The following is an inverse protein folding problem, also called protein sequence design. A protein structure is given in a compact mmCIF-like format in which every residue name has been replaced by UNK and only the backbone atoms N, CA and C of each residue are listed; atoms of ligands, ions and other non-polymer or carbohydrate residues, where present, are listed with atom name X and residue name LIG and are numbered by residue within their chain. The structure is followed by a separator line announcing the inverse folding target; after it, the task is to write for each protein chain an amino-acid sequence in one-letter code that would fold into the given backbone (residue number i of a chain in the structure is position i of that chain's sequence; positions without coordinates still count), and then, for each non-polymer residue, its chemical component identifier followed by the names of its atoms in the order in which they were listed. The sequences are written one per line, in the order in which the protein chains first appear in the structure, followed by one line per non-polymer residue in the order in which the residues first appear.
data_IF_392512641694
#
_entry.id   IF_392512641694
#
_cell.length_a   1.000
_cell.length_b   1.000
_cell.length_c   1.000
_cell.angle_alpha   90.00
_cell.angle_beta   90.00
_cell.angle_gamma   90.00
#
_symmetry.space_group_name_H-M   'P 1'
#
loop_
_entity.id
_entity.type
_entity.pdbx_description
1 polymer ?
#
# COMPACT_ATOMS: atom_id res chain seq x y z
N UNK A 1 27.31 -11.65 -0.86
CA UNK A 1 27.60 -12.37 -0.65
C UNK A 1 29.89 -12.18 -1.03
N UNK A 2 30.04 -10.45 -0.77
CA UNK A 2 31.55 -10.81 -0.01
C UNK A 2 31.92 -11.22 1.03
N UNK A 3 31.08 -11.17 1.96
CA UNK A 3 31.69 -12.27 3.62
C UNK A 3 31.23 -13.62 3.31
N UNK A 4 30.47 -13.98 2.55
CA UNK A 4 30.29 -15.12 2.33
C UNK A 4 30.12 -15.60 1.03
N UNK A 5 31.35 -15.85 0.13
CA UNK A 5 31.54 -16.32 -1.34
C UNK A 5 31.14 -17.53 -1.66
N UNK A 6 30.76 -18.72 -1.15
CA UNK A 6 30.63 -20.13 -1.31
C UNK A 6 29.11 -20.17 -1.36
N UNK A 7 28.25 -19.33 -1.10
CA UNK A 7 27.04 -18.95 -1.49
C UNK A 7 26.65 -18.35 -2.94
N UNK A 8 25.90 -18.81 -3.63
CA UNK A 8 24.95 -18.23 -4.72
C UNK A 8 23.10 -18.00 -4.37
N UNK A 9 22.97 -17.08 -4.71
CA UNK A 9 21.50 -17.07 -4.08
C UNK A 9 21.36 -16.21 -5.81
N UNK A 10 20.03 -16.94 -6.25
CA UNK A 10 19.90 -16.59 -7.63
C UNK A 10 17.96 -16.22 -7.28
N UNK A 11 17.75 -14.94 -7.90
CA UNK A 11 16.32 -14.64 -7.42
C UNK A 11 15.52 -14.39 -8.45
N UNK A 12 14.55 -14.61 -9.14
CA UNK A 12 14.15 -14.70 -9.49
C UNK A 12 12.52 -14.14 -9.29
N UNK A 13 11.34 -13.09 -9.84
CA UNK A 13 10.58 -12.43 -10.26
C UNK A 13 9.26 -12.94 -10.51
N UNK A 14 8.06 -12.67 -10.07
CA UNK A 14 6.74 -13.49 -10.31
C UNK A 14 5.35 -13.42 -9.70
N UNK A 15 5.11 -12.77 -8.37
CA UNK A 15 4.54 -12.30 -7.51
C UNK A 15 4.44 -13.42 -6.78
N UNK A 16 3.37 -13.13 -5.48
CA UNK A 16 3.03 -13.68 -4.03
C UNK A 16 2.66 -15.49 -4.80
N UNK A 17 1.50 -15.28 -5.54
CA UNK A 17 0.87 -16.28 -5.85
C UNK A 17 2.01 -17.44 -6.27
N UNK A 18 2.64 -17.11 -7.29
CA UNK A 18 3.40 -17.70 -8.05
C UNK A 18 5.00 -18.11 -7.07
N UNK A 19 5.37 -17.31 -5.98
CA UNK A 19 6.61 -17.49 -4.94
C UNK A 19 6.15 -19.17 -4.16
N UNK A 20 4.85 -18.67 -3.56
CA UNK A 20 4.10 -19.65 -2.91
C UNK A 20 3.71 -20.65 -3.37
N UNK A 21 3.49 -21.16 -4.88
CA UNK A 21 3.18 -22.18 -5.44
C UNK A 21 4.52 -23.10 -5.78
N UNK A 22 5.72 -22.33 -6.51
CA UNK A 22 6.94 -22.68 -6.25
C UNK A 22 7.18 -23.29 -5.53
N UNK A 23 7.43 -22.92 -4.49
CA UNK A 23 7.88 -23.25 -3.03
C UNK A 23 6.98 -24.48 -2.50
N UNK A 24 5.84 -24.69 -2.78
CA UNK A 24 4.94 -25.79 -2.31
C UNK A 24 5.42 -26.96 -3.25
N UNK A 25 5.66 -26.64 -4.84
CA UNK A 25 6.46 -27.66 -5.51
C UNK A 25 7.66 -28.27 -5.80
N UNK A 26 8.47 -27.81 -4.63
CA UNK A 26 9.96 -27.49 -4.27
C UNK A 26 10.69 -27.21 -5.72
N UNK A 27 10.02 -26.05 -6.69
CA UNK A 27 11.09 -25.32 -7.75
C UNK A 27 11.50 -24.61 -7.25
N UNK A 28 11.77 -24.26 -6.01
CA UNK A 28 12.50 -23.13 -5.09
C UNK A 28 12.78 -23.25 -4.31
N UNK A 29 13.98 -23.34 -3.36
CA UNK A 29 14.00 -23.40 -2.16
C UNK A 29 13.22 -22.66 -1.00
N UNK A 30 13.13 -21.12 -1.66
CA UNK A 30 12.26 -20.23 -0.89
C UNK A 30 11.15 -19.76 -1.85
N UNK A 31 10.18 -19.51 -1.41
CA UNK A 31 9.16 -18.55 -2.12
C UNK A 31 9.08 -17.11 -1.53
N UNK A 32 8.87 -16.18 -2.29
CA UNK A 32 8.37 -15.01 -1.64
C UNK A 32 6.71 -14.59 -1.45
N UNK A 33 6.63 -13.81 -0.40
CA UNK A 33 5.10 -13.42 -0.61
C UNK A 33 5.08 -11.91 0.37
N UNK A 34 3.75 -11.90 -0.46
CA UNK A 34 3.58 -10.44 0.14
C UNK A 34 2.33 -10.26 0.93
N UNK A 35 1.74 -11.28 1.32
CA UNK A 35 0.79 -11.57 1.78
C UNK A 35 1.14 -12.75 2.73
N UNK A 36 0.16 -13.12 3.76
CA UNK A 36 -0.69 -14.41 4.25
C UNK A 36 -0.47 -15.57 3.13
N UNK A 37 -0.69 -16.79 3.44
CA UNK A 37 -1.55 -18.13 2.52
C UNK A 37 -2.31 -17.88 3.05
N UNK A 38 -3.42 -18.54 1.70
CA UNK A 38 -4.68 -18.77 2.34
C UNK A 38 -5.02 -19.73 2.76
N UNK A 39 -6.28 -20.02 3.44
CA UNK A 39 -6.76 -21.42 4.00
C UNK A 39 -6.49 -22.26 2.96
N UNK A 40 -6.79 -22.25 2.10
CA UNK A 40 -6.86 -23.15 0.44
C UNK A 40 -5.68 -23.52 0.24
N UNK A 41 -4.53 -22.90 0.67
CA UNK A 41 -2.74 -22.79 -0.23
C UNK A 41 -2.58 -23.97 1.05
N UNK A 42 -2.60 -23.59 2.26
CA UNK A 42 -2.48 -24.63 3.26
C UNK A 42 -3.05 -26.01 3.42
N UNK A 43 -4.08 -25.81 3.01
CA UNK A 43 -5.31 -27.21 2.53
C UNK A 43 -4.41 -27.97 1.60
N UNK A 44 -4.30 -27.36 0.97
CA UNK A 44 -3.73 -28.16 -0.39
C UNK A 44 -2.13 -28.79 -0.29
N UNK A 45 -1.70 -27.45 0.52
CA UNK A 45 -0.17 -28.06 0.88
C UNK A 45 0.47 -27.64 2.34
N UNK A 46 -0.06 -28.33 3.17
CA UNK A 46 -0.05 -28.30 4.54
C UNK A 46 1.38 -27.84 5.09
N UNK A 47 2.85 -28.72 4.70
CA UNK A 47 3.51 -28.71 4.29
C UNK A 47 4.79 -27.34 4.71
N UNK A 48 3.41 -26.11 3.94
CA UNK A 48 4.33 -24.51 3.87
C UNK A 48 4.24 -23.98 5.08
N UNK A 49 5.44 -23.40 5.45
CA UNK A 49 5.80 -22.64 6.19
C UNK A 49 5.90 -20.94 6.11
N UNK A 50 4.90 -19.80 5.96
CA UNK A 50 5.11 -18.72 6.02
C UNK A 50 6.67 -18.10 7.19
N UNK A 51 7.41 -17.45 6.93
CA UNK A 51 8.12 -16.97 7.52
C UNK A 51 8.46 -15.72 7.72
N UNK A 52 7.59 -14.73 8.36
CA UNK A 52 7.84 -13.04 8.69
C UNK A 52 9.31 -12.82 8.43
N UNK A 53 9.01 -11.71 7.67
CA UNK A 53 10.82 -11.28 7.49
C UNK A 53 11.29 -9.57 7.14
N UNK A 54 10.09 -9.17 7.10
CA UNK A 54 10.03 -7.58 7.36
C UNK A 54 8.70 -7.44 7.05
N UNK A 55 7.88 -5.86 7.47
CA UNK A 55 7.38 -5.47 7.33
C UNK A 55 6.93 -3.96 5.88
N UNK A 56 5.74 -4.30 5.30
CA UNK A 56 5.74 -3.07 4.36
C UNK A 56 4.22 -1.95 4.79
N UNK A 57 4.37 -0.48 4.24
CA UNK A 57 2.96 0.14 4.15
C UNK A 57 3.16 0.53 2.97
N UNK A 58 1.46 0.67 2.98
CA UNK A 58 1.24 1.19 1.30
C UNK A 58 0.68 3.19 2.33
N UNK A 59 0.83 3.80 1.03
CA UNK A 59 1.04 5.01 1.83
C UNK A 59 0.11 5.71 0.39
N UNK A 60 -0.66 6.33 0.76
CA UNK A 60 -1.88 7.32 -0.16
C UNK A 60 -0.93 8.43 -0.21
N UNK A 61 -0.49 8.72 -1.67
CA UNK A 61 0.30 10.04 -1.63
C UNK A 61 -0.60 11.45 -2.44
N UNK A 62 -0.09 12.85 -2.38
CA UNK A 62 -0.73 13.47 -3.37
C UNK A 62 0.31 14.22 -3.87
N UNK A 63 0.32 14.85 -4.66
CA UNK A 63 1.19 16.47 -5.37
C UNK A 63 1.15 17.41 -3.79
N UNK A 64 2.33 17.40 -3.34
CA UNK A 64 2.84 19.01 -2.55
C UNK A 64 2.37 20.35 -3.40
N UNK A 65 1.87 20.31 -4.23
CA UNK A 65 1.26 21.56 -4.89
C UNK A 65 -0.07 21.63 -4.94
N UNK A 66 -1.12 20.10 -4.06
CA UNK A 66 -2.24 20.54 -4.39
C UNK A 66 -3.15 21.22 -3.99
N UNK A 67 -4.05 21.79 -4.48
CA UNK A 67 -4.12 23.25 -3.78
C UNK A 67 -5.32 23.16 -2.49
N UNK A 68 -5.69 21.48 -1.82
CA UNK A 68 -6.30 21.88 -0.70
C UNK A 68 -4.94 21.07 0.65
N UNK A 69 -3.91 20.88 0.00
CA UNK A 69 -2.98 19.79 0.81
C UNK A 69 -2.96 20.32 2.61
N UNK A 70 -3.00 21.14 2.97
CA UNK A 70 -2.97 21.63 4.35
C UNK A 70 -4.34 20.76 5.08
N UNK A 71 -5.63 21.08 4.58
CA UNK A 71 -6.83 20.59 4.40
C UNK A 71 -6.88 18.88 4.60
N UNK A 72 -6.37 18.52 3.72
CA UNK A 72 -6.47 16.78 3.12
C UNK A 72 -5.39 16.28 4.55
N UNK A 73 -4.08 16.63 4.20
CA UNK A 73 -3.54 16.78 5.77
C UNK A 73 -4.28 16.80 7.14
N UNK A 74 -4.74 17.39 7.29
CA UNK A 74 -5.43 17.43 8.69
C UNK A 74 -6.48 16.68 9.13
N UNK A 75 -6.95 16.65 7.70
CA UNK A 75 -8.48 15.52 8.19
C UNK A 75 -8.02 14.14 7.25
N UNK A 76 -7.02 13.89 6.55
CA UNK A 76 -6.86 12.56 6.08
C UNK A 76 -7.77 12.18 4.69
N UNK A 77 -7.86 10.75 4.28
CA UNK A 77 -9.08 10.30 3.81
C UNK A 77 -9.41 9.67 3.81
N UNK A 78 -10.53 9.00 3.96
CA UNK A 78 -11.16 8.05 4.42
C UNK A 78 -10.88 6.77 3.42
N UNK A 79 -11.30 5.35 4.45
CA UNK A 79 -11.27 4.20 3.47
C UNK A 79 -12.62 4.40 2.06
N UNK A 80 -14.27 4.51 2.40
CA UNK A 80 -14.91 5.24 1.70
C UNK A 80 -14.76 5.86 0.53
N UNK A 81 -13.78 7.06 1.05
CA UNK A 81 -13.22 8.29 0.42
C UNK A 81 -12.52 7.48 -1.08
N UNK A 82 -11.22 6.60 -0.67
CA UNK A 82 -10.68 5.98 -1.86
C UNK A 82 -11.50 4.91 -2.20
N UNK A 83 -12.27 4.37 -1.75
CA UNK A 83 -13.12 3.47 -2.53
C UNK A 83 -13.57 3.90 -3.62
N UNK A 84 -14.66 5.31 -3.61
CA UNK A 84 -15.19 6.03 -4.58
C UNK A 84 -14.28 6.41 -5.14
N UNK A 85 -13.23 6.93 -5.25
CA UNK A 85 -12.57 7.20 -5.82
C UNK A 85 -11.96 6.38 -6.91
N UNK A 86 -10.93 4.96 -6.25
CA UNK A 86 -10.87 4.00 -6.88
C UNK A 86 -11.37 2.56 -7.46
N UNK A 87 -12.76 2.77 -6.96
CA UNK A 87 -13.34 1.38 -7.69
C UNK A 87 -14.52 1.79 -8.14
N UNK A 88 -15.61 2.63 -7.45
CA UNK A 88 -16.58 3.63 -8.29
C UNK A 88 -16.40 4.25 -9.35
N UNK A 89 -15.53 4.95 -9.29
CA UNK A 89 -14.87 6.40 -10.16
C UNK A 89 -15.69 7.22 -10.43
N UNK A 90 -17.23 7.19 -8.82
CA UNK A 90 -17.78 8.34 -8.96
C UNK A 90 -17.42 9.49 -8.35
N UNK A 91 -16.61 9.57 -7.43
CA UNK A 91 -16.14 10.73 -6.53
C UNK A 91 -14.95 11.35 -7.85
N UNK A 92 -14.77 12.47 -8.19
CA UNK A 92 -14.20 12.53 -9.13
C UNK A 92 -13.41 14.18 -8.77
N UNK A 93 -14.27 15.02 -7.61
CA UNK A 93 -13.44 16.30 -6.87
C UNK A 93 -13.02 16.34 -5.47
N UNK A 94 -11.40 16.88 -5.58
CA UNK A 94 -11.21 17.49 -4.21
C UNK A 94 -11.93 18.39 -3.22
N UNK A 95 -12.66 19.02 -4.04
CA UNK A 95 -13.79 19.99 -2.76
C UNK A 95 -14.44 19.04 -1.84
N UNK A 96 -15.35 18.15 -3.13
CA UNK A 96 -15.75 17.37 -2.07
C UNK A 96 -15.05 15.70 -0.78
N UNK A 97 -14.03 15.84 -1.12
CA UNK A 97 -12.76 15.04 -0.23
C UNK A 97 -12.42 16.42 1.11
N UNK A 98 -12.67 17.23 0.40
CA UNK A 98 -11.85 18.81 1.61
C UNK A 98 -13.17 18.84 2.37
N UNK A 99 -14.43 18.93 1.54
CA UNK A 99 -15.32 19.35 2.13
C UNK A 99 -15.80 21.23 2.02
N UNK A 100 -14.97 21.69 0.81
CA UNK A 100 -14.73 22.96 0.93
C UNK A 100 -15.63 23.05 -0.29
N UNK A 101 -16.13 24.55 -0.76
CA UNK A 101 -16.40 24.83 -1.85
C UNK A 101 -15.18 26.24 -2.29
N UNK A 102 -14.42 25.55 -3.58
CA UNK A 102 -13.20 26.35 -4.07
C UNK A 102 -13.42 27.61 -4.80
N UNK A 103 -14.57 27.82 -5.49
CA UNK A 103 -15.06 28.50 -7.16
C UNK A 103 -16.50 29.51 -6.64
N UNK A 104 -16.86 29.60 -5.07
CA UNK A 104 -17.71 30.36 -4.69
C UNK A 104 -18.96 30.03 -5.15
N UNK A 105 -19.34 28.83 -5.86
CA UNK A 105 -20.42 28.69 -6.49
C UNK A 105 -21.64 28.31 -5.28
N UNK A 106 -21.29 28.23 -4.12
CA UNK A 106 -21.93 27.41 -3.12
C UNK A 106 -22.11 25.92 -3.15
N UNK A 107 -22.13 25.58 -4.03
CA UNK A 107 -22.02 24.05 -4.04
C UNK A 107 -20.35 23.02 -4.13
N UNK A 108 -19.98 22.13 -3.54
CA UNK A 108 -19.07 21.48 -3.06
C UNK A 108 -18.75 20.24 -4.44
N UNK A 109 -18.49 20.46 -5.36
CA UNK A 109 -18.16 19.52 -7.02
C UNK A 109 -18.46 18.05 -6.10
N UNK A 110 -18.89 17.41 -6.90
CA UNK A 110 -18.54 15.77 -6.62
C UNK A 110 -18.19 15.06 -7.56
N UNK A 111 -18.99 15.02 -9.00
CA UNK A 111 -18.43 14.20 -10.19
C UNK A 111 -19.07 15.63 -10.84
N UNK A 112 -19.59 14.84 -12.88
CA UNK A 112 -19.84 15.68 -13.97
C UNK A 112 -21.44 16.29 -13.67
N UNK A 113 -21.87 15.10 -12.91
CA UNK A 113 -23.50 15.69 -12.76
C UNK A 113 -24.12 15.64 -11.36
N UNK A 114 -23.20 15.64 -10.58
CA UNK A 114 -23.51 16.34 -9.02
C UNK A 114 -23.00 17.00 -8.32
N UNK A 115 -23.41 17.86 -7.91
CA UNK A 115 -22.70 18.42 -6.53
C UNK A 115 -23.43 18.79 -5.18
N UNK A 116 -22.46 18.66 -4.12
CA UNK A 116 -23.36 18.70 -2.75
C UNK A 116 -23.30 19.56 -2.15
N UNK A 117 -24.87 20.02 -1.91
CA UNK A 117 -25.13 21.53 -1.51
C UNK A 117 -25.40 21.44 0.35
N UNK A 118 -24.95 22.42 0.75
CA UNK A 118 -24.51 22.65 2.10
C UNK A 118 -25.55 23.12 2.71
N UNK A 119 -26.78 23.98 2.00
CA UNK A 119 -27.68 24.20 2.45
C UNK A 119 -28.36 23.13 2.79
N UNK A 120 -28.64 21.81 1.86
CA UNK A 120 -29.91 20.86 1.94
C UNK A 120 -29.23 19.98 2.42
N UNK A 121 -28.16 19.70 2.99
CA UNK A 121 -26.77 18.27 3.26
C UNK A 121 -27.32 17.14 1.74
N UNK A 122 -27.66 17.68 0.65
CA UNK A 122 -27.78 16.21 -0.40
C UNK A 122 -26.89 16.76 -1.38
N UNK A 123 -27.16 15.27 -2.10
CA UNK A 123 -26.18 15.00 -3.36
C UNK A 123 -26.99 15.62 -4.39
N UNK A 124 -26.94 16.66 -5.16
CA UNK A 124 -27.96 17.19 -5.96
C UNK A 124 -27.55 16.84 -7.46
N UNK A 125 -28.18 16.46 -8.36
CA UNK A 125 -28.40 16.40 -9.58
C UNK A 125 -28.15 17.79 -10.57
N UNK A 126 -27.05 18.16 -10.75
CA UNK A 126 -26.87 19.28 -11.71
C UNK A 126 -27.29 19.46 -12.93
N UNK A 127 -28.30 20.24 -13.45
CA UNK A 127 -29.00 20.09 -14.87
C UNK A 127 -27.46 21.14 -15.87
N UNK A 128 -28.03 21.21 -17.26
CA UNK A 128 -27.26 21.49 -18.28
C UNK A 128 -26.30 22.39 -18.41
N UNK A 129 -26.26 23.57 -17.73
CA UNK A 129 -25.52 24.94 -17.20
C UNK A 129 -24.13 24.62 -16.27
N UNK A 130 -24.58 23.62 -15.38
CA UNK A 130 -23.33 22.97 -14.28
C UNK A 130 -21.58 22.38 -15.37
N UNK A 131 -20.91 23.54 -14.66
CA UNK A 131 -19.49 22.78 -15.33
C UNK A 131 -18.62 22.05 -14.18
N UNK A 132 -18.53 20.96 -14.26
CA UNK A 132 -17.30 20.32 -13.44
C UNK A 132 -16.47 21.18 -13.46
N UNK A 133 -15.67 21.77 -11.98
CA UNK A 133 -14.26 22.39 -12.06
C UNK A 133 -13.18 21.83 -12.20
N UNK A 134 -12.87 21.67 -13.56
CA UNK A 134 -11.57 20.68 -13.71
C UNK A 134 -10.48 21.14 -13.38
N UNK A 135 -10.40 22.20 -12.43
CA UNK A 135 -9.48 22.93 -11.49
C UNK A 135 -8.75 22.09 -10.23
N UNK A 136 -9.97 21.56 -10.13
CA UNK A 136 -10.38 20.58 -8.35
C UNK A 136 -10.35 19.14 -9.14
N UNK A 137 -10.36 18.41 -10.64
CA UNK A 137 -10.54 17.15 -10.67
C UNK A 137 -9.61 16.65 -9.97
N UNK A 138 -10.00 14.65 -9.85
CA UNK A 138 -8.76 13.99 -8.98
C UNK A 138 -8.58 13.65 -10.40
N UNK A 139 -7.53 13.44 -9.99
CA UNK A 139 -6.79 12.08 -11.08
C UNK A 139 -5.69 10.70 -10.68
N UNK A 140 -6.79 10.37 -10.35
CA UNK A 140 -6.22 8.71 -10.14
C UNK A 140 -5.35 8.06 -10.60
N UNK A 141 -3.83 8.08 -9.75
CA UNK A 141 -2.84 6.87 -10.56
C UNK A 141 -2.70 5.39 -9.84
N UNK A 142 -2.62 4.74 -10.61
CA UNK A 142 -2.81 3.02 -10.17
C UNK A 142 -1.32 2.38 -11.32
N UNK A 143 -1.55 0.81 -10.71
CA UNK A 143 -0.20 0.00 -11.19
C UNK A 143 -0.41 -0.96 -12.32
N UNK A 144 -0.01 -0.58 -13.61
CA UNK A 144 -0.13 -1.23 -14.76
C UNK A 144 0.52 -2.92 -14.66
N UNK A 145 1.33 -2.90 -13.86
CA UNK A 145 1.80 -4.41 -13.68
C UNK A 145 1.57 -5.02 -12.52
N UNK A 146 1.73 -6.01 -12.42
CA UNK A 146 1.09 -7.26 -11.57
C UNK A 146 2.19 -6.44 -10.18
N UNK A 147 1.53 -6.25 -8.90
CA UNK A 147 2.05 -5.32 -7.84
C UNK A 147 1.46 -5.37 -6.23
N UNK A 148 2.54 -6.25 -5.85
CA UNK A 148 2.30 -6.04 -4.33
C UNK A 148 1.48 -4.95 -3.57
N UNK A 149 1.96 -4.13 -3.70
CA UNK A 149 1.33 -2.49 -3.12
C UNK A 149 0.01 -2.29 -3.89
N UNK A 150 -0.02 -2.73 -4.91
CA UNK A 150 -1.38 -2.37 -5.44
C UNK A 150 -2.58 -3.28 -5.34
N UNK A 151 -2.54 -4.70 -4.76
CA UNK A 151 -2.95 -5.98 -4.38
C UNK A 151 -3.40 -5.47 -2.72
N UNK A 152 -2.32 -5.11 -2.16
CA UNK A 152 -2.57 -5.11 -0.76
C UNK A 152 -3.31 -3.48 -0.90
N UNK A 153 -3.08 -2.71 -1.90
CA UNK A 153 -4.44 -1.18 -1.33
C UNK A 153 -5.68 -1.86 -2.25
N UNK A 154 -5.89 -2.30 -3.21
CA UNK A 154 -6.63 -2.97 -2.99
C UNK A 154 -7.41 -4.10 -2.51
N UNK A 155 -7.00 -5.07 -1.71
CA UNK A 155 -7.52 -5.42 -0.58
C UNK A 155 -8.18 -4.93 0.37
N UNK A 156 -7.27 -3.78 0.76
CA UNK A 156 -8.03 -2.93 1.82
C UNK A 156 -9.19 -1.95 1.60
N UNK A 157 -9.46 -2.00 -0.37
CA UNK A 157 -10.52 -1.44 -0.78
C UNK A 157 -11.76 -2.64 -0.64
N UNK A 158 -11.12 -3.78 -0.06
CA UNK A 158 -12.18 -5.23 -0.66
C UNK A 158 -12.44 -5.67 -1.92
N UNK A 159 -11.83 -5.28 -2.52
CA UNK A 159 -11.33 -5.33 -4.41
C UNK A 159 -10.22 -5.92 -4.55
N UNK A 160 -10.04 -6.75 -5.97
CA UNK A 160 -8.94 -7.16 -6.66
C UNK A 160 -8.16 -5.84 -7.12
N UNK A 161 -6.85 -6.17 -7.41
CA UNK A 161 -5.97 -4.96 -8.51
C UNK A 161 -6.96 -4.58 -9.59
N UNK A 162 -7.33 -5.49 -10.36
CA UNK A 162 -8.12 -5.42 -11.82
C UNK A 162 -9.34 -4.72 -11.42
N UNK A 163 -10.05 -4.19 -10.78
CA UNK A 163 -11.04 -3.26 -10.50
C UNK A 163 -10.47 -1.86 -9.98
N UNK A 164 -9.34 -1.69 -9.46
CA UNK A 164 -8.80 -0.42 -9.24
C UNK A 164 -8.97 0.81 -11.03
N UNK A 165 -9.37 1.51 -10.40
CA UNK A 165 -9.67 2.90 -11.67
C UNK A 165 -8.62 3.80 -11.48
N UNK A 166 -8.47 4.55 -13.02
CA UNK A 166 -7.17 5.29 -13.10
C UNK A 166 -6.24 5.36 -13.95
N UNK A 167 -5.50 5.72 -14.53
CA UNK A 167 -4.12 6.13 -14.69
C UNK A 167 -3.40 4.78 -14.25
N UNK A 168 -2.75 3.88 -15.39
CA UNK A 168 -1.80 2.84 -15.21
C UNK A 168 -0.25 3.09 -15.22
N UNK A 169 0.24 2.99 -14.32
CA UNK A 169 1.90 3.13 -14.53
C UNK A 169 2.55 2.28 -14.03
N UNK A 170 3.77 1.96 -14.85
CA UNK A 170 4.83 1.23 -14.08
C UNK A 170 5.52 1.18 -12.91
N UNK A 171 5.75 0.29 -11.72
CA UNK A 171 6.38 0.63 -10.45
C UNK A 171 6.11 1.69 -9.68
N UNK A 172 6.39 1.47 -8.21
CA UNK A 172 6.43 2.96 -7.53
C UNK A 172 7.25 4.14 -7.93
N UNK A 173 8.12 4.23 -8.62
CA UNK A 173 8.79 5.25 -9.41
C UNK A 173 7.77 5.99 -10.43
N UNK A 174 7.17 5.16 -11.30
CA UNK A 174 6.50 5.49 -12.57
C UNK A 174 5.08 6.00 -11.68
N UNK A 175 4.65 5.99 -10.03
CA UNK A 175 3.51 6.27 -9.69
C UNK A 175 4.02 8.09 -9.39
N UNK A 176 5.30 7.55 -8.73
CA UNK A 176 5.52 9.02 -8.12
C UNK A 176 6.17 9.69 -8.74
N UNK A 177 6.66 9.18 -10.06
CA UNK A 177 6.67 10.72 -11.17
C UNK A 177 5.42 11.18 -11.94
N UNK A 178 4.18 10.65 -11.80
CA UNK A 178 3.02 10.83 -12.20
C UNK A 178 2.34 11.70 -11.49
N UNK A 179 2.32 11.55 -10.03
CA UNK A 179 2.18 12.61 -8.38
C UNK A 179 2.28 13.35 -8.82
N UNK A 180 4.26 13.74 -8.55
CA UNK A 180 4.82 15.01 -8.39
C UNK A 180 4.61 15.47 -9.97
N UNK A 181 4.23 15.23 -10.81
CA UNK A 181 4.52 15.56 -12.25
C UNK A 181 2.67 16.65 -12.25
N UNK A 182 1.89 16.04 -11.67
CA UNK A 182 0.42 16.87 -11.34
C UNK A 182 -0.15 17.26 -10.33
N UNK A 183 -0.64 18.28 -9.85
CA UNK A 183 -1.18 19.09 -8.97
C UNK A 183 -2.07 18.59 -8.08
N UNK A 184 -2.95 18.28 -9.16
CA UNK A 184 -4.45 16.83 -9.05
C UNK A 184 -4.24 15.19 -8.88
N UNK A 185 -3.36 15.17 -8.97
CA UNK A 185 -2.85 13.46 -8.99
C UNK A 185 -2.99 13.03 -7.60
N UNK A 186 -3.13 11.89 -6.96
CA UNK A 186 -3.25 10.69 -5.86
C UNK A 186 -3.01 9.45 -6.38
N UNK A 187 -2.30 9.04 -5.68
CA UNK A 187 -1.85 7.65 -6.36
C UNK A 187 -1.40 6.74 -4.74
N UNK A 188 -0.46 5.73 -4.80
CA UNK A 188 -0.38 5.04 -3.91
C UNK A 188 1.12 4.50 -3.89
N UNK A 189 1.86 4.16 -2.79
CA UNK A 189 3.30 3.91 -3.06
C UNK A 189 3.51 3.06 -1.63
N UNK A 190 4.33 1.80 -2.28
CA UNK A 190 5.16 1.45 -0.84
C UNK A 190 5.94 2.21 0.16
N UNK A 191 6.27 2.03 1.81
CA UNK A 191 6.77 3.66 2.40
C UNK A 191 7.86 4.23 1.71
N UNK A 192 8.96 3.04 1.57
CA UNK A 192 10.15 3.95 1.25
C UNK A 192 10.19 4.43 0.44
N UNK A 193 8.75 5.16 -0.37
CA UNK A 193 8.79 6.37 -1.64
C UNK A 193 8.10 7.25 -1.09
N UNK A 194 7.28 6.81 -0.05
CA UNK A 194 6.34 7.96 0.11
C UNK A 194 6.64 9.41 1.00
N UNK A 195 8.00 9.32 1.22
CA UNK A 195 8.56 10.45 1.75
C UNK A 195 9.32 11.02 0.79
N UNK A 196 9.48 11.32 -0.26
CA UNK A 196 10.26 12.36 -1.38
C UNK A 196 9.66 13.62 -1.49
N UNK A 197 10.65 14.41 -2.21
CA UNK A 197 10.51 15.52 -2.77
C UNK A 197 9.22 15.92 -3.75
N UNK A 198 8.54 16.73 -3.68
CA UNK A 198 6.91 16.86 -4.71
C UNK A 198 5.95 16.11 -4.29
N UNK A 199 5.84 15.70 -3.47
CA UNK A 199 4.93 14.55 -2.68
C UNK A 199 4.83 14.64 -1.20
N UNK A 200 3.15 14.26 -0.77
CA UNK A 200 2.94 14.05 0.38
C UNK A 200 1.83 13.39 0.52
N UNK A 201 2.31 12.60 1.93
CA UNK A 201 2.02 11.30 2.06
C UNK A 201 0.03 11.66 3.17
N UNK A 202 -0.51 11.43 2.87
CA UNK A 202 -1.75 11.79 3.61
C UNK A 202 -2.29 10.25 4.54
N UNK A 203 -2.71 10.84 5.95
CA UNK A 203 -3.26 9.82 6.73
C UNK A 203 -4.54 9.13 6.25
N UNK A 204 -4.75 8.16 6.81
CA UNK A 204 -5.97 7.33 6.11
C UNK A 204 -6.82 6.75 7.36
N UNK A 205 -7.95 7.44 7.31
CA UNK A 205 -9.17 7.48 8.44
C UNK A 205 -9.74 5.89 7.91
N UNK A 206 -9.17 4.66 8.52
CA UNK A 206 -9.58 3.70 8.23
C UNK A 206 -10.69 2.82 8.28
N UNK A 207 -11.03 3.56 9.68
CA UNK A 207 -12.66 3.09 9.89
C UNK A 207 -13.92 4.09 9.62
N UNK A 208 -13.45 5.32 8.92
CA UNK A 208 -14.71 5.99 8.37
C UNK A 208 -15.09 6.61 9.87
N UNK A 209 -14.56 7.08 10.61
CA UNK A 209 -14.90 7.33 11.71
C UNK A 209 -14.75 9.48 11.88
N UNK A 210 -14.51 9.33 10.96
CA UNK A 210 -13.75 11.21 10.96
C UNK A 210 -12.98 11.41 11.84
N UNK A 211 -11.98 10.74 12.29
CA UNK A 211 -11.09 11.35 13.43
C UNK A 211 -9.88 10.59 12.41
N UNK A 212 -8.44 11.09 12.76
CA UNK A 212 -7.36 10.60 12.37
C UNK A 212 -6.63 10.30 13.51
N UNK A 213 -6.79 8.63 13.49
CA UNK A 213 -5.87 8.22 15.19
C UNK A 213 -4.25 8.74 14.98
N UNK A 214 -3.85 8.09 16.46
CA UNK A 214 -1.89 8.32 16.29
C UNK A 214 -1.41 7.24 15.11
N UNK A 215 -2.06 6.26 15.06
CA UNK A 215 -1.74 4.76 13.93
C UNK A 215 -1.43 5.24 12.88
N UNK A 216 -2.78 6.08 12.06
CA UNK A 216 -3.33 6.26 10.69
C UNK A 216 -2.48 7.59 10.31
N UNK A 217 -1.98 8.41 11.34
CA UNK A 217 -0.55 9.34 10.62
C UNK A 217 0.20 9.19 9.52
N UNK A 218 0.42 9.96 8.61
CA UNK A 218 1.70 9.55 7.52
C UNK A 218 2.88 10.93 7.95
N UNK A 219 2.70 10.86 9.12
CA UNK A 219 4.00 12.64 9.64
C UNK A 219 5.10 12.08 9.12
N UNK A 220 5.84 10.98 8.88
CA UNK A 220 7.18 10.39 8.85
C UNK A 220 7.20 8.82 8.30
N UNK A 221 8.63 8.78 7.57
CA UNK A 221 8.82 6.85 7.69
C UNK A 221 9.20 6.38 8.75
N UNK A 222 9.67 6.71 10.03
CA UNK A 222 9.76 6.69 11.30
C UNK A 222 8.64 6.67 12.05
N UNK A 223 7.25 7.29 11.73
CA UNK A 223 6.18 7.39 12.57
C UNK A 223 5.35 6.05 12.17
N UNK A 224 5.46 6.18 11.26
CA UNK A 224 4.69 4.91 10.00
C UNK A 224 5.10 3.31 10.59
N UNK A 225 6.10 3.36 10.47
CA UNK A 225 7.21 2.48 11.03
C UNK A 225 6.98 1.85 12.66
N UNK A 226 7.03 2.74 13.24
CA UNK A 226 7.03 2.61 15.18
C UNK A 226 5.18 2.09 14.89
N UNK A 227 4.34 1.98 14.08
CA UNK A 227 2.99 1.72 13.88
C UNK A 227 2.47 0.91 13.12
N UNK A 228 3.79 -0.22 12.80
CA UNK A 228 3.23 -0.84 11.28
C UNK A 228 2.50 -2.31 11.71
N UNK A 229 2.49 -2.71 12.56
CA UNK A 229 1.35 -3.76 13.35
C UNK A 229 -0.17 -3.18 13.51
N UNK A 230 -0.15 -1.53 13.47
CA UNK A 230 -1.46 -1.55 13.42
C UNK A 230 -2.07 -0.21 12.49
N UNK A 231 -0.99 0.21 11.39
CA UNK A 231 -1.18 1.26 10.39
C UNK A 231 -2.24 0.44 9.64
N UNK A 232 -3.19 1.30 9.18
CA UNK A 232 -4.73 1.07 8.12
C UNK A 232 -3.87 0.01 6.73
N UNK A 233 -2.93 0.15 6.39
CA UNK A 233 -2.80 -0.44 5.33
C UNK A 233 -1.44 -1.01 5.05
N UNK A 234 -1.33 -1.52 5.78
CA UNK A 234 0.16 -2.42 6.14
C UNK A 234 0.27 -3.59 5.85
N UNK A 235 1.44 -4.70 6.03
CA UNK A 235 1.49 -5.99 5.81
C UNK A 235 2.63 -6.84 5.78
N UNK A 236 2.73 -8.13 6.35
CA UNK A 236 4.03 -8.44 6.41
C UNK A 236 4.67 -9.21 5.04
N UNK A 237 6.04 -9.20 5.22
CA UNK A 237 6.55 -9.79 4.48
C UNK A 237 7.26 -11.28 4.23
N UNK A 238 6.92 -12.77 3.67
CA UNK A 238 7.25 -13.55 3.97
C UNK A 238 8.47 -14.55 3.23
N UNK A 239 9.35 -15.25 3.49
CA UNK A 239 9.76 -16.21 3.07
C UNK A 239 9.03 -17.87 3.46
N UNK A 240 8.75 -18.08 2.17
CA UNK A 240 7.43 -19.52 2.08
C UNK A 240 8.50 -20.78 1.85
N UNK A 241 8.65 -21.88 2.30
CA UNK A 241 9.52 -22.79 2.83
C UNK A 241 8.55 -23.82 2.73
N UNK A 242 9.09 -25.11 1.98
CA UNK A 242 8.37 -26.72 2.00
C UNK A 242 8.72 -27.69 3.10
N UNK A 243 8.08 -27.71 4.09
CA UNK A 243 8.80 -28.28 5.51
C UNK A 243 9.92 -27.91 5.96
N UNK A 244 10.92 -28.59 6.47
CA UNK A 244 12.35 -28.41 6.89
C UNK A 244 13.07 -27.84 5.95
N UNK A 245 13.81 -26.61 5.55
CA UNK A 245 14.39 -26.49 4.94
C UNK A 245 15.91 -26.97 4.94
N UNK A 246 16.93 -27.34 4.12
CA UNK A 246 18.23 -27.49 4.03
C UNK A 246 19.20 -26.87 4.51
N UNK A 247 19.95 -27.12 5.25
CA UNK A 247 21.29 -26.36 5.61
C UNK A 247 21.22 -25.08 5.54
N UNK A 248 21.66 -24.93 4.48
CA UNK A 248 21.82 -24.16 3.72
C UNK A 248 21.01 -22.87 3.66
N UNK A 249 20.10 -23.70 3.34
CA UNK A 249 18.83 -22.37 2.96
C UNK A 249 18.60 -21.93 4.71
N UNK A 250 18.11 -22.94 5.66
CA UNK A 250 18.19 -22.01 6.74
C UNK A 250 19.11 -21.01 7.34
N UNK A 251 20.29 -21.41 7.00
CA UNK A 251 21.35 -20.93 7.52
C UNK A 251 21.06 -19.08 7.06
N UNK A 252 20.74 -19.37 5.86
CA UNK A 252 20.55 -18.10 4.92
C UNK A 252 19.54 -17.58 5.33
N UNK A 253 18.46 -17.81 6.05
CA UNK A 253 16.97 -17.53 6.22
C UNK A 253 17.28 -17.13 7.77
N UNK A 254 17.77 -17.48 8.59
CA UNK A 254 18.65 -17.33 9.99
C UNK A 254 19.26 -15.89 9.42
N UNK A 255 20.43 -16.21 8.71
CA UNK A 255 21.04 -14.82 8.44
C UNK A 255 20.23 -13.47 8.09
N UNK A 256 19.02 -13.45 7.27
CA UNK A 256 18.39 -12.68 7.28
C UNK A 256 17.13 -11.72 8.33
N UNK A 257 16.99 -13.29 8.99
CA UNK A 257 16.29 -13.02 10.71
C UNK A 257 17.04 -11.98 11.56
N UNK A 258 18.43 -12.05 11.67
CA UNK A 258 19.44 -11.52 12.77
C UNK A 258 19.87 -10.78 12.13
N UNK A 259 21.40 -10.85 11.56
CA UNK A 259 22.28 -9.94 10.99
C UNK A 259 21.77 -8.98 9.43
N UNK A 260 20.48 -9.96 8.96
CA UNK A 260 20.04 -8.87 7.69
C UNK A 260 19.01 -7.91 8.21
N UNK A 261 18.11 -7.89 9.46
CA UNK A 261 17.31 -7.06 9.29
C UNK A 261 18.23 -5.73 9.99
N UNK A 262 19.47 -5.49 9.69
CA UNK A 262 20.03 -3.96 9.38
C UNK A 262 20.04 -3.61 8.26
N UNK A 263 19.86 -4.50 7.37
CA UNK A 263 19.68 -3.53 6.25
C UNK A 263 18.11 -3.58 5.25
N UNK A 264 17.19 -3.92 5.78
CA UNK A 264 15.69 -3.73 5.52
C UNK A 264 15.49 -2.56 6.18
N UNK A 265 15.82 -1.90 7.14
CA UNK A 265 15.07 0.16 7.03
C UNK A 265 16.45 0.87 5.55
N UNK A 266 17.39 -0.39 5.17
CA UNK A 266 18.41 1.16 4.33
C UNK A 266 17.44 0.66 2.78
N UNK A 267 16.43 0.00 2.53
CA UNK A 267 15.73 -0.65 1.29
C UNK A 267 14.46 0.21 1.40
N UNK A 268 13.64 0.49 2.32
CA UNK A 268 12.75 1.30 3.14
C UNK A 268 11.44 0.09 3.72
N UNK A 269 12.05 -0.77 3.82
CA UNK A 269 10.93 -2.01 4.83
C UNK A 269 11.51 -1.60 6.21
N UNK A 270 10.11 -2.29 6.93
CA UNK A 270 10.20 -1.87 8.39
C UNK A 270 10.91 -3.42 8.90
N UNK A 271 11.93 -3.16 10.12
CA UNK A 271 12.55 -4.45 9.99
C UNK A 271 11.69 -5.16 11.17
N UNK A 272 11.73 -6.63 11.51
CA UNK A 272 10.89 -7.33 12.75
C UNK A 272 11.45 -6.51 13.88
N UNK A 273 10.31 -6.59 14.62
CA UNK A 273 10.97 -6.82 15.99
C UNK A 273 11.76 -7.50 16.80
N UNK A 274 12.64 -7.62 18.02
CA UNK A 274 13.18 -8.63 18.47
C UNK A 274 12.35 -10.30 18.91
N UNK A 275 11.19 -9.85 19.42
CA UNK A 275 9.72 -11.00 19.48
C UNK A 275 9.41 -11.81 17.96
N UNK A 276 9.11 -11.26 16.99
CA UNK A 276 9.04 -11.68 15.91
C UNK A 276 10.42 -12.01 15.04
N UNK A 277 11.49 -11.87 15.51
CA UNK A 277 12.73 -12.32 14.87
C UNK A 277 12.59 -13.62 16.01
N UNK A 278 12.92 -13.92 17.05
CA UNK A 278 12.48 -15.03 17.59
C UNK A 278 11.68 -16.38 17.70
N UNK A 279 9.97 -15.60 16.81
CA UNK A 279 9.44 -16.53 16.52
C UNK A 279 9.55 -16.96 15.58
N UNK A 280 10.04 -16.09 14.37
CA UNK A 280 10.58 -16.17 13.17
C UNK A 280 11.51 -17.58 12.60
N UNK A 281 12.42 -17.58 13.40
CA UNK A 281 13.85 -18.34 13.67
C UNK A 281 13.47 -19.67 14.36
N UNK A 282 12.30 -19.38 15.43
CA UNK A 282 11.78 -21.29 15.94
C UNK A 282 11.44 -21.79 14.81
N UNK A 283 10.37 -21.22 13.63
CA UNK A 283 10.06 -21.82 12.04
C UNK A 283 10.69 -22.76 11.61
N UNK A 284 11.90 -22.02 11.29
CA UNK A 284 13.00 -22.56 10.83
C UNK A 284 13.77 -23.79 11.69
N UNK A 285 14.31 -23.57 13.02
CA UNK A 285 14.53 -24.62 13.72
C UNK A 285 13.75 -26.00 13.89
N UNK A 286 12.76 -26.02 13.54
CA UNK A 286 12.12 -27.13 14.11
C UNK A 286 12.75 -28.33 14.47
N UNK A 287 12.34 -29.18 15.69
CA UNK A 287 12.83 -29.80 16.17
C UNK A 287 13.39 -31.32 15.57
#
# INVERSE_FOLDING_TARGET
MQKNPNYRIDVSGGGSGKGISDAAQNLVDIGMSSRPLKSEELEEYPSLIPIPVAHDAVMIIVNSRNPLLHTLLEKGVSRHTLFKIYVEGSLKSWEYVAGVDLDGDKYIGYNETHAFNPETGLLEYMPSDYAFPASYEIHPVTRSDASGTAETFAEFLGVSQEDLEGVGVLGNPGVLQTVAGDPLAIGYVGLAFAFKEGICALPVDANDNGLIEVHERADSEAHVASHIADYPISRALFFVVNGKPPKEVADFIQWCLTEGQEYVSEVGYVPLTSEEVEESLELIRGE
#
